data_IF_222307259728
#
_entry.id   IF_222307259728
#
_cell.length_a   1.000
_cell.length_b   1.000
_cell.length_c   1.000
_cell.angle_alpha   90.00
_cell.angle_beta   90.00
_cell.angle_gamma   90.00
#
_symmetry.space_group_name_H-M   'P 1'
#
loop_
_entity.id
_entity.type
_entity.pdbx_description
1 polymer ?
#
# COMPACT_ATOMS: atom_id res chain seq x y z
N UNK A 1 -16.06 -0.83 -8.41
CA UNK A 1 -15.16 0.12 -9.69
C UNK A 1 -13.98 0.84 -9.29
N UNK A 2 -13.32 0.19 -10.60
CA UNK A 2 -11.64 1.12 -10.65
C UNK A 2 -11.24 1.71 -11.85
N UNK A 3 -10.40 2.90 -11.49
CA UNK A 3 -10.71 3.89 -12.50
C UNK A 3 -9.10 4.15 -12.97
N UNK A 4 -8.76 3.81 -14.06
CA UNK A 4 -7.29 3.81 -14.76
C UNK A 4 -6.68 5.26 -14.90
N UNK A 5 -5.62 5.96 -14.40
CA UNK A 5 -4.63 7.21 -14.85
C UNK A 5 -3.32 6.87 -15.65
N UNK A 6 -3.71 7.13 -17.19
CA UNK A 6 -2.20 6.92 -17.72
C UNK A 6 -2.30 7.73 -18.80
N UNK A 7 -0.84 8.69 -19.08
CA UNK A 7 -0.19 9.42 -20.33
C UNK A 7 -0.76 9.42 -21.48
N UNK A 8 -1.71 8.49 -21.88
CA UNK A 8 -2.66 8.28 -23.40
C UNK A 8 -4.34 9.03 -22.60
N UNK A 9 -4.40 9.35 -21.80
CA UNK A 9 -5.75 10.44 -21.19
C UNK A 9 -5.71 11.64 -21.50
N UNK A 10 -7.12 12.03 -22.17
CA UNK A 10 -6.59 13.40 -21.78
C UNK A 10 -6.71 13.55 -20.84
N UNK A 11 -6.11 15.63 -20.29
CA UNK A 11 -5.68 16.07 -19.35
C UNK A 11 -7.19 16.34 -18.81
N UNK A 12 -8.49 16.88 -19.19
CA UNK A 12 -9.51 17.17 -18.57
C UNK A 12 -10.12 16.06 -18.00
N UNK A 13 -9.83 14.71 -18.17
CA UNK A 13 -10.08 12.93 -18.16
C UNK A 13 -9.51 12.86 -17.09
N UNK A 14 -8.73 13.16 -16.69
CA UNK A 14 -7.53 13.02 -15.77
C UNK A 14 -7.52 13.91 -14.45
N UNK A 15 -7.87 14.81 -14.91
CA UNK A 15 -8.86 15.97 -13.78
C UNK A 15 -10.04 15.28 -12.88
N UNK A 16 -10.93 15.04 -14.13
CA UNK A 16 -12.18 14.28 -13.67
C UNK A 16 -12.02 13.24 -12.43
N UNK A 17 -11.54 12.52 -13.22
CA UNK A 17 -10.53 11.04 -12.41
C UNK A 17 -10.72 11.19 -10.84
N UNK A 18 -9.86 12.36 -10.64
CA UNK A 18 -9.18 12.80 -9.92
C UNK A 18 -10.09 12.94 -8.93
N UNK A 19 -10.80 14.15 -9.46
CA UNK A 19 -12.17 14.63 -8.81
C UNK A 19 -13.20 13.49 -7.98
N UNK A 20 -13.36 12.85 -8.45
CA UNK A 20 -14.26 11.72 -8.46
C UNK A 20 -13.36 10.53 -7.10
N UNK A 21 -11.99 10.43 -7.02
CA UNK A 21 -11.49 9.57 -6.45
C UNK A 21 -11.52 10.11 -5.09
N UNK A 22 -10.72 11.75 -5.08
CA UNK A 22 -10.73 12.82 -3.59
C UNK A 22 -12.09 12.92 -2.81
N UNK A 23 -13.46 12.78 -3.85
CA UNK A 23 -14.48 12.86 -2.95
C UNK A 23 -15.58 11.43 -2.71
N UNK A 24 -14.32 10.38 -2.90
CA UNK A 24 -14.41 8.86 -2.38
C UNK A 24 -15.65 8.52 -3.16
N UNK A 25 -15.85 8.75 -4.41
CA UNK A 25 -16.82 8.16 -5.41
C UNK A 25 -16.36 7.00 -6.10
N UNK A 26 -14.81 6.64 -5.79
CA UNK A 26 -14.31 6.04 -6.85
C UNK A 26 -13.09 5.65 -5.15
N UNK A 27 -12.92 4.10 -5.20
CA UNK A 27 -12.14 3.50 -4.25
C UNK A 27 -11.00 3.05 -4.10
N UNK A 28 -11.14 2.78 -6.26
CA UNK A 28 -9.83 2.37 -6.53
C UNK A 28 -9.14 2.88 -7.72
N UNK A 29 -8.09 3.02 -7.64
CA UNK A 29 -7.18 4.13 -8.69
C UNK A 29 -5.92 3.17 -8.75
N UNK A 30 -5.66 2.84 -10.23
CA UNK A 30 -4.50 2.65 -11.15
C UNK A 30 -3.91 3.77 -11.72
N UNK A 31 -2.52 3.56 -11.62
CA UNK A 31 -1.54 4.40 -12.41
C UNK A 31 -0.45 3.92 -12.54
N UNK A 32 0.29 4.82 -13.94
CA UNK A 32 1.45 4.49 -13.96
C UNK A 32 2.60 5.77 -13.89
N UNK A 33 4.07 5.66 -13.45
CA UNK A 33 4.88 6.76 -12.90
C UNK A 33 5.10 8.07 -13.92
N UNK A 34 4.73 7.84 -15.28
CA UNK A 34 4.77 8.55 -16.44
C UNK A 34 3.89 9.70 -16.44
N UNK A 35 2.50 9.24 -15.81
CA UNK A 35 0.86 9.65 -15.72
C UNK A 35 0.65 10.46 -14.46
N UNK A 36 1.77 9.87 -13.33
CA UNK A 36 1.50 10.88 -12.05
C UNK A 36 2.37 12.15 -11.58
N UNK A 37 3.19 12.22 -12.61
CA UNK A 37 4.31 13.61 -12.41
C UNK A 37 3.25 14.41 -12.74
N UNK A 38 3.05 15.21 -12.29
CA UNK A 38 1.20 16.44 -12.36
C UNK A 38 0.58 16.32 -11.92
N UNK A 39 0.20 15.21 -10.91
CA UNK A 39 -1.07 14.82 -10.36
C UNK A 39 -0.95 15.19 -8.83
N UNK A 40 -1.27 15.13 -8.22
CA UNK A 40 -0.86 15.24 -6.66
C UNK A 40 -2.21 14.91 -6.06
N UNK A 41 -1.87 13.53 -5.41
CA UNK A 41 -2.54 12.13 -4.83
C UNK A 41 -2.50 12.46 -3.11
N UNK A 42 -2.54 13.51 -2.43
CA UNK A 42 -2.62 13.36 -1.22
C UNK A 42 -3.67 12.46 -0.43
N UNK A 43 -3.03 11.89 0.47
CA UNK A 43 -3.73 11.35 1.79
C UNK A 43 -4.54 10.12 1.20
N UNK A 44 -3.97 9.04 0.67
CA UNK A 44 -4.60 7.74 0.37
C UNK A 44 -4.27 7.20 2.01
N UNK A 45 -5.27 5.97 1.93
CA UNK A 45 -5.32 5.21 3.16
C UNK A 45 -3.87 3.93 2.89
N UNK A 46 -4.11 3.87 1.62
CA UNK A 46 -3.50 2.42 1.12
C UNK A 46 -2.63 3.06 -0.20
N UNK A 47 -1.45 2.42 -0.59
CA UNK A 47 -0.50 2.44 -2.00
C UNK A 47 -0.39 1.44 -2.20
N UNK A 48 -0.74 0.40 -3.65
CA UNK A 48 -0.44 -1.18 -3.81
C UNK A 48 0.79 -0.52 -4.51
N UNK A 49 2.35 -1.03 -4.68
CA UNK A 49 3.13 -1.44 -5.79
C UNK A 49 2.50 -2.74 -6.35
N UNK A 50 2.46 -2.73 -7.98
CA UNK A 50 1.79 -3.91 -8.52
C UNK A 50 3.56 -4.77 -8.64
N UNK A 51 4.27 -3.62 -8.92
CA UNK A 51 5.48 -4.00 -9.72
C UNK A 51 6.71 -3.04 -8.96
N UNK A 52 7.67 -3.37 -8.65
CA UNK A 52 9.05 -2.25 -7.93
C UNK A 52 9.20 -1.27 -9.21
N UNK A 53 9.60 -0.32 -8.57
CA UNK A 53 9.75 0.95 -9.52
C UNK A 53 11.27 0.84 -10.02
N UNK A 54 12.08 0.94 -10.92
CA UNK A 54 13.59 0.86 -11.37
C UNK A 54 14.28 1.93 -10.73
N UNK A 55 13.74 2.88 -10.59
CA UNK A 55 14.66 4.08 -9.67
C UNK A 55 13.95 4.23 -8.19
N UNK A 56 14.54 3.74 -6.92
CA UNK A 56 14.31 3.98 -5.74
C UNK A 56 13.45 5.60 -5.21
N UNK A 57 13.85 6.28 -6.10
CA UNK A 57 13.18 7.36 -5.79
C UNK A 57 11.70 7.45 -5.99
N UNK A 58 11.30 6.85 -6.85
CA UNK A 58 10.26 6.62 -7.68
C UNK A 58 9.41 5.89 -6.13
N UNK A 59 9.60 4.75 -5.86
CA UNK A 59 9.63 4.13 -4.62
C UNK A 59 8.64 5.27 -3.26
N UNK A 60 10.08 6.52 -3.10
CA UNK A 60 9.38 7.05 -2.12
C UNK A 60 8.53 8.21 -2.77
N UNK A 61 8.26 8.44 -3.75
CA UNK A 61 7.46 9.35 -4.32
C UNK A 61 6.03 8.49 -4.58
N UNK A 62 5.67 6.93 -4.74
CA UNK A 62 4.78 6.47 -4.48
C UNK A 62 4.29 6.64 -3.55
N UNK A 63 5.09 5.61 -1.98
CA UNK A 63 4.65 5.65 -1.13
C UNK A 63 4.24 6.98 0.15
N UNK A 64 4.88 7.85 -0.86
CA UNK A 64 4.49 9.73 -0.22
C UNK A 64 3.13 10.02 -0.37
N UNK A 65 2.22 9.13 -1.22
CA UNK A 65 0.94 9.59 -1.55
C UNK A 65 0.00 9.04 -0.30
N UNK A 66 0.55 8.14 0.73
CA UNK A 66 0.08 7.52 2.35
C UNK A 66 0.86 8.16 3.47
N UNK A 67 0.07 8.15 4.55
CA UNK A 67 0.91 8.10 6.25
C UNK A 67 0.98 9.53 6.48
N UNK A 68 0.72 10.59 5.56
CA UNK A 68 0.60 12.22 6.35
C UNK A 68 0.28 12.30 7.33
N UNK A 69 0.74 13.28 8.90
CA UNK A 69 0.71 13.74 9.25
C UNK A 69 0.23 12.95 10.81
N UNK A 70 -0.95 12.89 10.85
CA UNK A 70 -1.82 12.20 12.22
C UNK A 70 -2.52 10.58 11.68
N UNK A 71 -2.54 11.00 10.22
CA UNK A 71 -3.47 9.83 9.11
C UNK A 71 -2.80 8.66 9.14
N UNK A 72 -2.77 7.61 9.40
CA UNK A 72 -2.25 6.07 9.65
C UNK A 72 -2.66 5.94 8.04
N UNK A 73 -1.34 5.19 7.33
CA UNK A 73 -1.26 5.05 6.13
C UNK A 73 -0.47 3.45 5.96
N UNK A 74 -0.52 2.52 4.98
CA UNK A 74 0.44 1.84 4.28
C UNK A 74 0.51 1.36 3.12
N UNK A 75 1.85 1.46 2.60
CA UNK A 75 2.34 0.68 1.61
C UNK A 75 2.82 -0.61 1.65
N UNK A 76 2.03 -1.12 0.42
CA UNK A 76 1.61 -2.97 0.51
C UNK A 76 2.87 -3.17 -1.15
N UNK A 77 3.90 -3.80 -1.53
CA UNK A 77 4.77 -3.83 -2.96
C UNK A 77 4.27 -5.21 -2.64
N UNK A 78 4.54 -5.54 -3.82
CA UNK A 78 4.55 -6.81 -4.52
C UNK A 78 6.39 -7.04 -5.21
N UNK A 79 6.85 -7.98 -5.22
CA UNK A 79 8.31 -8.04 -5.67
C UNK A 79 8.43 -9.73 -6.27
N UNK A 80 8.63 -10.18 -7.27
CA UNK A 80 9.25 -10.63 -7.89
C UNK A 80 10.71 -11.04 -7.73
N UNK A 81 11.10 -12.65 -8.24
CA UNK A 81 12.41 -13.15 -7.87
C UNK A 81 13.38 -12.41 -8.25
N UNK A 82 12.96 -11.87 -9.55
CA UNK A 82 13.92 -11.03 -10.73
C UNK A 82 13.33 -9.19 -9.82
N UNK A 83 12.79 -8.83 -9.34
CA UNK A 83 13.08 -7.33 -8.61
C UNK A 83 13.90 -7.20 -7.79
N UNK A 84 14.19 -8.40 -6.75
CA UNK A 84 15.06 -8.53 -5.96
C UNK A 84 16.12 -7.28 -6.14
N UNK A 85 16.86 -7.24 -6.90
CA UNK A 85 17.93 -5.90 -6.95
C UNK A 85 17.18 -4.79 -7.00
N UNK A 86 15.85 -4.63 -7.28
CA UNK A 86 15.34 -3.10 -7.21
C UNK A 86 15.08 -3.07 -5.64
N UNK A 87 14.75 -4.06 -5.03
CA UNK A 87 13.73 -4.25 -3.72
C UNK A 87 15.49 -3.35 -2.57
N UNK A 88 16.79 -4.26 -2.90
CA UNK A 88 17.57 -3.64 -2.21
C UNK A 88 18.26 -2.45 -2.51
N UNK A 89 18.17 -1.77 -3.77
CA UNK A 89 18.54 -0.41 -4.03
C UNK A 89 16.95 0.45 -3.14
N UNK A 90 16.23 -0.17 -2.96
CA UNK A 90 14.98 0.76 -2.68
C UNK A 90 15.12 0.59 -1.07
N UNK A 91 15.66 -0.40 -0.53
CA UNK A 91 15.81 -0.72 0.97
C UNK A 91 17.55 0.32 1.40
N UNK A 92 18.49 0.52 0.84
CA UNK A 92 19.24 0.81 0.76
C UNK A 92 18.84 2.60 0.59
N UNK A 93 18.28 2.93 -0.05
CA UNK A 93 17.68 4.17 -0.43
C UNK A 93 17.25 4.70 0.99
N UNK A 94 16.00 4.37 1.66
CA UNK A 94 15.27 4.51 2.65
C UNK A 94 16.22 3.95 3.76
N UNK A 95 17.42 3.36 3.69
CA UNK A 95 18.06 3.00 5.38
C UNK A 95 17.49 1.99 6.19
N UNK A 96 16.25 1.43 5.74
CA UNK A 96 15.53 0.51 6.39
C UNK A 96 15.06 -1.03 5.83
N UNK A 97 15.30 -1.69 6.37
CA UNK A 97 14.46 -2.97 5.85
C UNK A 97 12.91 -3.41 5.80
N UNK A 98 12.42 -3.47 4.61
CA UNK A 98 10.98 -3.78 3.78
C UNK A 98 10.46 -5.16 4.91
N UNK A 99 9.42 -5.36 5.95
CA UNK A 99 8.74 -6.31 6.24
C UNK A 99 8.18 -7.33 5.17
N UNK A 100 8.95 -8.43 5.13
CA UNK A 100 8.46 -9.51 3.89
C UNK A 100 7.13 -10.50 4.62
N UNK A 101 5.86 -10.33 3.95
CA UNK A 101 4.76 -10.69 4.51
C UNK A 101 4.76 -12.31 3.54
N UNK A 102 4.97 -13.17 4.58
CA UNK A 102 4.73 -14.79 4.53
C UNK A 102 3.36 -15.08 4.32
N UNK A 103 2.81 -15.10 2.66
CA UNK A 103 1.51 -15.76 3.16
C UNK A 103 2.14 -17.55 2.44
N UNK A 104 0.82 -18.10 4.01
CA UNK A 104 0.67 -19.71 3.65
C UNK A 104 -0.41 -20.11 2.71
N UNK A 105 -0.59 -21.55 2.06
CA UNK A 105 -1.69 -21.98 1.38
C UNK A 105 -2.95 -21.64 2.18
N UNK A 106 -2.92 -21.66 3.62
CA UNK A 106 -4.57 -21.69 4.44
C UNK A 106 -4.75 -20.18 4.24
N UNK A 107 -3.88 -19.41 4.07
CA UNK A 107 -4.35 -17.86 4.18
C UNK A 107 -5.15 -17.89 2.70
N UNK A 108 -4.68 -18.20 1.66
CA UNK A 108 -5.10 -18.35 0.31
C UNK A 108 -6.44 -18.90 0.49
N UNK A 109 -6.68 -19.88 1.15
CA UNK A 109 -8.37 -20.33 1.19
C UNK A 109 -9.27 -19.56 1.88
N UNK A 110 -8.98 -19.05 2.38
CA UNK A 110 -9.52 -17.98 3.69
C UNK A 110 -10.50 -16.53 2.65
N UNK A 111 -8.59 -16.59 1.70
CA UNK A 111 -9.58 -15.28 0.78
C UNK A 111 -10.70 -16.21 -0.29
N UNK A 112 -9.93 -17.17 -0.69
CA UNK A 112 -10.99 -17.71 -1.54
C UNK A 112 -12.60 -18.30 -1.39
N UNK A 113 -12.10 -18.69 -0.04
CA UNK A 113 -13.46 -19.55 0.71
C UNK A 113 -14.64 -18.57 1.06
N UNK A 114 -14.52 -17.22 1.33
CA UNK A 114 -15.32 -16.31 1.37
C UNK A 114 -15.49 -15.31 0.04
N UNK A 115 -15.61 -15.88 -1.22
CA UNK A 115 -15.54 -15.26 -2.51
C UNK A 115 -16.84 -13.82 -1.86
N UNK A 116 -16.77 -12.92 -1.41
CA UNK A 116 -17.86 -11.51 -0.71
C UNK A 116 -18.77 -12.10 -0.52
N UNK A 117 -18.60 -11.89 1.08
CA UNK A 117 -19.67 -11.60 1.76
C UNK A 117 -19.76 -10.15 1.23
N UNK A 118 -20.81 -9.16 0.58
CA UNK A 118 -21.02 -7.76 0.51
C UNK A 118 -20.25 -6.94 1.49
N UNK A 119 -19.35 -6.95 1.42
CA UNK A 119 -18.13 -6.37 2.49
C UNK A 119 -18.36 -4.84 1.86
N UNK A 120 -18.72 -4.51 2.98
CA UNK A 120 -18.36 -2.49 2.89
C UNK A 120 -17.15 -2.68 3.38
N UNK A 121 -16.20 -2.04 2.54
CA UNK A 121 -14.43 -1.71 2.11
C UNK A 121 -14.09 -1.15 3.45
N UNK A 122 -14.95 -0.32 4.10
CA UNK A 122 -14.89 0.62 5.14
C UNK A 122 -14.45 -0.60 6.58
N UNK A 123 -15.42 -1.56 6.59
CA UNK A 123 -15.16 -3.10 7.70
C UNK A 123 -13.66 -3.59 7.22
N UNK A 124 -13.53 -4.22 6.22
CA UNK A 124 -12.51 -4.28 5.47
C UNK A 124 -11.16 -3.76 6.27
N UNK A 125 -11.16 -2.59 6.01
CA UNK A 125 -10.39 -1.35 6.53
C UNK A 125 -9.87 -1.37 8.08
N UNK A 126 -11.11 -1.32 9.05
CA UNK A 126 -11.24 -1.41 10.34
C UNK A 126 -10.63 -3.16 10.92
N UNK A 127 -11.08 -3.75 10.34
CA UNK A 127 -10.49 -4.98 10.72
C UNK A 127 -9.29 -5.53 10.14
N UNK A 128 -8.68 -5.04 9.39
CA UNK A 128 -6.96 -5.12 9.37
C UNK A 128 -6.49 -3.63 9.92
N UNK A 129 -6.79 -2.63 10.29
CA UNK A 129 -6.54 -1.57 11.34
C UNK A 129 -6.60 -2.57 12.86
N UNK A 130 -7.19 -3.45 12.83
CA UNK A 130 -7.62 -4.19 14.65
C UNK A 130 -6.28 -5.22 14.45
N UNK A 131 -5.91 -5.76 13.53
CA UNK A 131 -4.87 -6.99 13.27
C UNK A 131 -3.60 -6.13 13.18
N UNK A 132 -3.56 -4.75 12.87
CA UNK A 132 -2.15 -4.18 13.04
C UNK A 132 -1.75 -4.00 14.66
N UNK A 133 -2.90 -3.37 15.05
CA UNK A 133 -2.98 -2.59 16.31
C UNK A 133 -2.58 -4.07 17.67
N UNK A 134 -3.34 -5.37 16.94
CA UNK A 134 -2.74 -6.64 17.74
C UNK A 134 -1.53 -7.52 17.38
N UNK A 135 -1.01 -7.25 16.77
CA UNK A 135 0.64 -7.29 15.82
C UNK A 135 1.32 -6.54 16.33
N UNK A 136 1.49 -4.98 16.78
CA UNK A 136 2.19 -3.64 17.15
C UNK A 136 2.36 -4.86 18.96
N UNK A 137 0.78 -4.39 19.84
CA UNK A 137 0.60 -5.25 21.04
C UNK A 137 1.89 -6.44 21.29
N UNK A 138 1.69 -7.77 20.02
CA UNK A 138 3.17 -8.61 20.17
C UNK A 138 4.26 -8.21 20.58
N UNK A 139 4.55 -7.55 19.44
CA UNK A 139 5.86 -6.97 19.06
C UNK A 139 6.49 -6.38 20.13
N UNK A 140 5.63 -5.55 21.12
CA UNK A 140 5.84 -4.49 22.44
C UNK A 140 5.98 -5.64 23.39
N UNK A 141 5.04 -6.71 23.50
CA UNK A 141 4.99 -7.73 24.46
C UNK A 141 6.81 -8.75 24.46
N UNK A 142 6.65 -9.53 23.56
CA UNK A 142 7.82 -10.00 22.77
C UNK A 142 9.13 -9.17 23.56
N UNK A 143 9.22 -8.09 23.39
CA UNK A 143 11.12 -6.78 23.48
C UNK A 143 10.71 -6.71 24.68
N UNK A 144 9.64 -6.11 25.70
CA UNK A 144 9.48 -6.53 27.17
C UNK A 144 10.18 -7.53 27.95
N UNK A 145 9.71 -8.80 27.23
CA UNK A 145 10.21 -10.16 27.64
C UNK A 145 11.79 -10.49 27.51
N UNK A 146 12.30 -10.03 26.46
CA UNK A 146 13.42 -9.92 26.38
C UNK A 146 14.62 -8.83 27.34
N UNK A 147 13.97 -7.74 27.17
CA UNK A 147 14.94 -6.62 28.02
C UNK A 147 14.54 -7.16 30.03
N UNK A 148 13.61 -8.39 29.83
CA UNK A 148 13.32 -8.55 31.97
C UNK A 148 14.61 -9.87 32.13
N UNK A 149 15.03 -10.18 30.78
CA UNK A 149 15.83 -11.10 31.26
C UNK A 149 17.66 -10.91 31.09
N UNK A 150 17.81 -9.95 30.99
CA UNK A 150 19.05 -8.89 31.29
C UNK A 150 19.55 -8.04 32.31
#
# INVERSE_FOLDING_TARGET
DAVTIHGNKKQDDRFEVMKKFKEGRIFIMIATDVSARGIDVPDVNYVINYDLPDKPENYVHRVGRTGRGINLGEAISFCSKEEKGLLEDIQQLINKDIEVIKLHKKDYADIVSSPGKDLNLQEMIDEHEQWKANRKKRKKKSSKITKKKK
#
